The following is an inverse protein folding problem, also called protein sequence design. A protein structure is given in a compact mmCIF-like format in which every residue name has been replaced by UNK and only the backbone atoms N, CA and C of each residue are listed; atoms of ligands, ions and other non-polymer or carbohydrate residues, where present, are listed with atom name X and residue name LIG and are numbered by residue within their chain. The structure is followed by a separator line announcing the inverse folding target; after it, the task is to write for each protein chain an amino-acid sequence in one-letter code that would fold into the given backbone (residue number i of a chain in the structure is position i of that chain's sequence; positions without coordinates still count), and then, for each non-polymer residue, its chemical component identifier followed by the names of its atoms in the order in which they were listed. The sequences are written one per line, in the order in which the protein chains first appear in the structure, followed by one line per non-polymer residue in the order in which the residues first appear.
data_IF_688436984360
#
_entry.id   IF_688436984360
#
_cell.length_a   1.000
_cell.length_b   1.000
_cell.length_c   1.000
_cell.angle_alpha   90.00
_cell.angle_beta   90.00
_cell.angle_gamma   90.00
#
_symmetry.space_group_name_H-M   'P 1'
#
loop_
_entity.id
_entity.type
_entity.pdbx_description
1 polymer ?
#
# COMPACT_ATOMS: atom_id res chain seq x y z
N UNK A 1 -0.16 1.66 -27.32
CA UNK A 1 -0.68 2.14 -26.44
C UNK A 1 -1.46 0.67 -25.32
N UNK A 2 -0.52 -0.13 -24.35
CA UNK A 2 -0.94 -1.43 -23.98
C UNK A 2 -1.53 -1.08 -22.30
N UNK A 3 -2.91 -1.05 -22.80
CA UNK A 3 -3.30 -0.82 -21.37
C UNK A 3 -3.11 -2.25 -20.43
N UNK A 4 -2.13 -1.79 -19.98
CA UNK A 4 -1.84 -2.15 -18.77
C UNK A 4 -3.28 -3.11 -17.67
N UNK A 5 -3.99 -4.17 -17.77
CA UNK A 5 -4.80 -5.08 -17.29
C UNK A 5 -5.20 -4.35 -15.77
N UNK A 6 -6.11 -3.90 -15.92
CA UNK A 6 -6.60 -3.23 -14.73
C UNK A 6 -6.53 -4.06 -13.72
N UNK A 7 -5.40 -4.29 -12.58
CA UNK A 7 -5.25 -4.98 -11.51
C UNK A 7 -6.56 -4.85 -10.51
N UNK A 8 -7.30 -5.94 -10.18
CA UNK A 8 -8.61 -5.72 -9.50
C UNK A 8 -7.63 -5.89 -8.24
N UNK A 9 -8.16 -4.58 -7.45
CA UNK A 9 -7.44 -5.14 -6.05
C UNK A 9 -9.11 -4.91 -4.71
N UNK A 10 -9.44 -6.19 -3.87
CA UNK A 10 -10.54 -5.96 -3.44
C UNK A 10 -10.70 -5.13 -2.23
N UNK A 11 -11.72 -4.80 -2.06
CA UNK A 11 -12.06 -3.67 -1.09
C UNK A 11 -11.30 -4.10 0.69
N UNK A 12 -11.29 -5.20 0.92
CA UNK A 12 -10.99 -5.72 2.29
C UNK A 12 -9.46 -5.55 2.14
N UNK A 13 -8.54 -5.42 0.97
CA UNK A 13 -7.26 -5.53 1.47
C UNK A 13 -6.97 -3.95 1.49
N UNK A 14 -7.63 -3.04 0.80
CA UNK A 14 -7.68 -1.65 0.63
C UNK A 14 -8.39 -1.26 2.46
N UNK A 15 -9.01 -2.12 2.95
CA UNK A 15 -9.79 -1.89 4.72
C UNK A 15 -8.19 -2.09 5.59
N UNK A 16 -7.92 -2.95 5.11
CA UNK A 16 -6.30 -3.54 6.23
C UNK A 16 -5.57 -2.79 5.87
N UNK A 17 -5.52 -2.02 4.69
CA UNK A 17 -4.03 -1.54 4.81
C UNK A 17 -3.98 0.16 5.46
N UNK A 18 -5.71 0.73 5.50
CA UNK A 18 -6.40 1.69 6.11
C UNK A 18 -6.54 1.59 7.45
N UNK A 19 -6.45 0.31 8.02
CA UNK A 19 -6.47 0.12 9.32
C UNK A 19 -4.91 0.33 10.09
N UNK A 20 -3.98 -0.50 9.52
CA UNK A 20 -2.40 -0.93 9.54
C UNK A 20 -2.12 0.99 9.64
N UNK A 21 -2.69 2.10 9.19
CA UNK A 21 -2.11 3.31 8.65
C UNK A 21 -2.74 4.20 9.91
N UNK A 22 -3.84 3.77 10.34
CA UNK A 22 -4.50 4.61 11.41
C UNK A 22 -4.17 5.62 12.54
N UNK A 23 -3.82 6.00 12.85
CA UNK A 23 -3.16 7.02 13.89
C UNK A 23 -1.80 6.43 13.95
N UNK A 24 -1.03 5.97 13.06
CA UNK A 24 0.21 5.81 13.38
C UNK A 24 1.27 6.75 12.55
N UNK A 25 0.73 7.35 11.93
CA UNK A 25 1.13 8.21 10.09
C UNK A 25 0.97 9.52 10.55
N UNK A 26 1.81 10.63 9.92
CA UNK A 26 0.77 12.28 9.80
C UNK A 26 0.31 11.93 8.51
N UNK A 27 -0.97 13.18 8.46
CA UNK A 27 -1.62 12.90 6.37
C UNK A 27 -1.25 12.37 5.63
N UNK A 28 0.20 13.14 5.57
CA UNK A 28 1.31 13.24 4.37
C UNK A 28 2.21 11.50 4.35
N UNK A 29 2.30 11.35 5.79
CA UNK A 29 3.09 10.18 5.67
C UNK A 29 2.18 8.60 5.46
N UNK A 30 1.65 9.04 5.57
CA UNK A 30 -0.20 8.27 5.45
C UNK A 30 -0.94 8.17 4.19
N UNK A 31 -0.10 9.45 3.53
CA UNK A 31 -0.83 9.18 1.95
C UNK A 31 0.21 8.47 0.97
N UNK A 32 1.78 8.51 1.61
CA UNK A 32 2.53 8.15 0.95
C UNK A 32 2.32 6.28 1.05
N UNK A 33 2.47 6.26 2.46
CA UNK A 33 1.76 4.93 2.76
C UNK A 33 1.45 3.87 2.35
N UNK A 34 0.20 4.38 1.84
CA UNK A 34 -1.39 3.94 1.17
C UNK A 34 -0.62 3.86 -0.45
N UNK A 35 0.20 4.56 -1.05
CA UNK A 35 0.59 4.63 -2.27
C UNK A 35 1.42 3.89 -2.56
N UNK A 36 2.26 3.31 -1.32
CA UNK A 36 3.68 2.41 -1.61
C UNK A 36 2.43 1.01 -1.74
N UNK A 37 1.98 0.80 -0.35
CA UNK A 37 1.03 -0.32 -0.33
C UNK A 37 -0.15 -0.77 -1.53
N UNK A 38 -0.34 0.49 -2.39
CA UNK A 38 -1.16 0.00 -3.67
C UNK A 38 -0.22 -0.47 -4.90
N UNK A 39 1.12 0.28 -4.93
CA UNK A 39 1.84 -0.15 -5.88
C UNK A 39 2.12 -1.52 -5.58
N UNK A 40 2.61 -2.09 -4.53
CA UNK A 40 2.69 -3.69 -4.67
C UNK A 40 1.74 -4.50 -4.43
N UNK A 41 -0.32 -4.05 -4.22
CA UNK A 41 -0.77 -4.96 -4.49
C UNK A 41 -1.05 -4.80 -6.08
N UNK A 42 -1.07 -4.03 -6.84
CA UNK A 42 -0.90 -3.78 -8.00
C UNK A 42 0.26 -5.12 -8.91
N UNK A 43 1.35 -4.86 -8.27
CA UNK A 43 2.30 -6.22 -8.82
C UNK A 43 2.01 -7.50 -8.64
N UNK A 44 0.49 -7.73 -7.78
CA UNK A 44 0.01 -8.95 -7.00
C UNK A 44 0.69 -9.80 -6.09
N UNK A 45 1.26 -8.95 -5.45
CA UNK A 45 1.70 -9.04 -3.88
C UNK A 45 0.61 -9.26 -2.83
N UNK A 46 0.41 -10.05 -1.72
CA UNK A 46 -0.80 -10.60 -0.86
C UNK A 46 -0.63 -9.03 0.04
N UNK A 47 -2.06 -8.60 0.65
CA UNK A 47 -1.63 -7.30 1.72
C UNK A 47 -1.05 -7.44 2.43
N UNK A 48 -0.77 -8.54 3.08
CA UNK A 48 0.26 -8.31 4.31
C UNK A 48 1.94 -8.60 4.09
N UNK A 49 2.45 -8.66 2.97
CA UNK A 49 3.64 -8.44 2.00
C UNK A 49 3.78 -6.96 2.26
N UNK A 50 2.46 -6.61 1.31
CA UNK A 50 2.41 -5.22 0.59
C UNK A 50 2.78 -4.27 1.99
N UNK A 51 2.18 -4.37 3.16
CA UNK A 51 2.47 -3.51 4.15
C UNK A 51 3.65 -3.77 4.59
N UNK A 52 4.26 -4.93 5.00
CA UNK A 52 5.53 -5.48 5.72
C UNK A 52 6.74 -4.70 4.06
N UNK A 53 6.58 -4.34 2.99
CA UNK A 53 7.21 -3.92 1.98
C UNK A 53 7.23 -2.49 2.38
N UNK A 54 5.99 -1.26 2.49
CA UNK A 54 6.07 -0.38 2.57
C UNK A 54 6.23 -0.16 3.89
N UNK A 55 6.20 -0.43 4.65
CA UNK A 55 6.80 -0.11 5.80
C UNK A 55 7.73 -0.21 5.84
N UNK A 56 8.50 -1.38 5.31
CA UNK A 56 10.43 -0.96 5.06
C UNK A 56 10.72 0.22 4.64
N UNK A 57 9.90 0.05 3.15
CA UNK A 57 10.63 1.39 2.71
C UNK A 57 10.29 2.84 3.17
N UNK A 58 9.30 2.92 4.22
CA UNK A 58 9.06 3.95 5.30
C UNK A 58 10.37 4.02 5.97
N UNK A 59 10.79 3.16 6.63
CA UNK A 59 11.95 3.34 7.42
C UNK A 59 13.10 3.41 7.17
N UNK A 60 13.58 3.35 5.69
CA UNK A 60 14.67 3.06 4.99
C UNK A 60 14.72 5.03 5.07
N UNK A 61 13.36 5.11 3.89
CA UNK A 61 13.46 6.68 3.94
C UNK A 61 13.51 7.67 4.76
N UNK A 62 13.41 7.55 6.50
CA UNK A 62 13.49 8.27 7.08
C UNK A 62 14.84 8.40 7.48
#
# INVERSE_FOLDING_TARGET
MQHLPKVFIPAQDISKVMEMSKDVFTNEEELHFLKSCLYYLMEGVSVEHAIDMAMIDYLIDL
#
